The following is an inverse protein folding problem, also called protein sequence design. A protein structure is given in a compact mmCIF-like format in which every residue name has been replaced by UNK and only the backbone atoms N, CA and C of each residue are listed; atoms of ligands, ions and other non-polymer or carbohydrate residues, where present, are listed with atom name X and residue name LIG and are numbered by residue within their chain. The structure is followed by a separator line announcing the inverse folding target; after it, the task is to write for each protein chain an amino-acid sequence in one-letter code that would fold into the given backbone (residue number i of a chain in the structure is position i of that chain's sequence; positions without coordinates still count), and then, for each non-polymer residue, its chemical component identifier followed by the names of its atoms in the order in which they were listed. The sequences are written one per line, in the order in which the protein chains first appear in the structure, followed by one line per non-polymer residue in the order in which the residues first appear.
data_IF_898602148542
#
_entry.id   IF_898602148542
#
_cell.length_a   1.000
_cell.length_b   1.000
_cell.length_c   1.000
_cell.angle_alpha   90.00
_cell.angle_beta   90.00
_cell.angle_gamma   90.00
#
_symmetry.space_group_name_H-M   'P 1'
#
loop_
_entity.id
_entity.type
_entity.pdbx_description
1 polymer ?
#
# COMPACT_ATOMS: atom_id res chain seq x y z
N UNK A 1 12.90 -33.50 6.98
CA UNK A 1 12.81 -32.88 5.80
C UNK A 1 11.68 -31.69 6.17
N UNK A 2 12.17 -30.84 6.95
CA UNK A 2 11.45 -29.73 6.89
C UNK A 2 12.20 -28.63 7.26
N UNK A 3 12.86 -27.76 5.80
CA UNK A 3 13.83 -26.82 5.97
C UNK A 3 13.66 -25.21 6.75
N UNK A 4 14.69 -25.17 7.75
CA UNK A 4 15.23 -23.89 8.34
C UNK A 4 14.40 -22.50 7.49
N UNK A 5 13.18 -22.34 7.53
CA UNK A 5 12.81 -21.01 7.33
C UNK A 5 11.95 -20.23 8.47
N UNK A 6 12.16 -18.90 9.07
CA UNK A 6 12.45 -17.85 8.85
C UNK A 6 13.09 -17.23 10.26
N UNK A 7 14.45 -16.84 10.16
CA UNK A 7 14.39 -15.65 11.21
C UNK A 7 14.87 -14.59 10.15
N UNK A 8 13.56 -13.14 9.61
CA UNK A 8 14.13 -12.16 8.64
C UNK A 8 14.26 -11.04 9.75
N UNK A 9 15.65 -10.73 10.33
CA UNK A 9 16.28 -9.63 10.26
C UNK A 9 16.05 -8.74 11.29
N UNK A 10 15.93 -8.26 12.36
CA UNK A 10 15.19 -7.10 13.39
C UNK A 10 15.83 -5.80 13.28
N UNK A 11 16.78 -5.90 11.83
CA UNK A 11 17.47 -4.60 11.97
C UNK A 11 17.76 -4.29 10.29
N UNK A 12 17.19 -5.12 9.47
CA UNK A 12 17.67 -4.50 7.86
C UNK A 12 16.26 -3.67 7.73
N UNK A 13 16.25 -2.54 7.59
CA UNK A 13 15.13 -1.98 7.14
C UNK A 13 14.63 -2.85 5.37
N UNK A 14 13.95 -3.10 5.30
CA UNK A 14 13.26 -3.59 4.12
C UNK A 14 12.43 -3.24 3.74
N UNK A 15 12.16 -2.61 2.29
CA UNK A 15 10.61 -2.66 1.99
C UNK A 15 9.56 -3.62 1.85
N UNK A 16 10.09 -5.03 1.62
CA UNK A 16 9.23 -6.41 1.62
C UNK A 16 8.82 -6.47 3.25
N UNK A 17 9.58 -6.21 4.13
CA UNK A 17 9.17 -7.03 5.51
C UNK A 17 8.50 -5.81 6.06
N UNK A 18 8.22 -4.73 5.62
CA UNK A 18 7.06 -3.70 5.98
C UNK A 18 6.23 -3.83 5.37
N UNK A 19 6.16 -4.24 4.02
CA UNK A 19 5.18 -4.50 2.52
C UNK A 19 4.35 -5.75 3.49
N UNK A 20 5.19 -6.95 3.29
CA UNK A 20 4.41 -8.13 4.40
C UNK A 20 3.38 -7.82 5.34
N UNK A 21 4.23 -6.85 6.21
CA UNK A 21 3.54 -6.66 7.98
C UNK A 21 2.62 -5.75 7.27
N UNK A 22 2.43 -5.26 6.89
CA UNK A 22 0.90 -3.81 5.96
C UNK A 22 0.24 -4.67 5.34
N UNK A 23 0.47 -5.93 4.63
CA UNK A 23 -0.56 -6.71 3.75
C UNK A 23 -0.89 -7.61 4.90
N UNK A 24 -0.11 -7.99 6.04
CA UNK A 24 -0.81 -9.02 7.48
C UNK A 24 -1.81 -8.31 7.94
N UNK A 25 -1.74 -6.89 7.97
CA UNK A 25 -2.58 -6.08 8.86
C UNK A 25 -4.18 -6.09 8.29
N UNK A 26 -3.36 -5.57 6.79
CA UNK A 26 -4.93 -5.32 6.15
C UNK A 26 -5.77 -6.94 5.80
N UNK A 27 -5.01 -7.62 5.65
CA UNK A 27 -5.76 -9.03 5.89
C UNK A 27 -6.55 -9.84 6.97
N UNK A 28 -6.45 -8.63 7.97
CA UNK A 28 -6.81 -9.16 9.40
C UNK A 28 -8.13 -8.16 9.89
N UNK A 29 -7.90 -6.92 8.91
CA UNK A 29 -8.82 -6.15 9.30
C UNK A 29 -10.20 -6.12 8.12
N UNK A 30 -9.72 -6.59 7.09
CA UNK A 30 -10.76 -6.75 5.43
C UNK A 30 -11.40 -8.42 5.29
N UNK A 31 -11.96 -8.20 4.67
CA UNK A 31 -12.95 -9.53 4.52
C UNK A 31 -11.43 -10.06 3.49
N UNK A 32 -11.79 -11.90 3.42
CA UNK A 32 -10.59 -12.58 2.30
C UNK A 32 -10.91 -11.80 0.79
N UNK A 33 -12.41 -11.63 0.81
CA UNK A 33 -13.17 -11.22 -0.34
C UNK A 33 -12.43 -9.79 -1.14
N UNK A 34 -12.26 -9.03 0.20
CA UNK A 34 -11.76 -7.10 0.19
C UNK A 34 -10.35 -7.71 -0.12
N UNK A 35 -9.62 -8.33 0.69
CA UNK A 35 -8.06 -8.33 0.50
C UNK A 35 -7.78 -8.93 -0.93
N UNK A 36 -8.32 -10.15 -1.69
CA UNK A 36 -8.37 -10.41 -2.57
C UNK A 36 -8.43 -9.10 -3.80
N UNK A 37 -9.51 -8.94 -3.72
CA UNK A 37 -10.25 -7.89 -4.78
C UNK A 37 -8.94 -6.51 -4.71
N UNK A 38 -8.81 -5.88 -3.37
CA UNK A 38 -8.52 -4.84 -3.28
C UNK A 38 -6.73 -4.77 -2.80
N UNK A 39 -6.13 -5.72 -1.95
CA UNK A 39 -4.64 -5.94 -1.78
C UNK A 39 -3.83 -6.79 -2.92
N UNK A 40 -4.31 -7.78 -3.27
CA UNK A 40 -3.67 -8.68 -3.92
C UNK A 40 -3.29 -8.14 -4.96
N UNK A 41 -3.99 -7.36 -6.22
CA UNK A 41 -3.76 -6.69 -7.30
C UNK A 41 -2.70 -5.42 -7.14
N UNK A 42 -1.87 -5.16 -5.20
CA UNK A 42 -1.27 -3.94 -5.06
C UNK A 42 0.02 -4.67 -5.04
N UNK A 43 1.47 -3.71 -5.96
CA UNK A 43 2.56 -4.10 -6.02
C UNK A 43 2.99 -2.76 -5.63
N UNK A 44 4.18 -3.42 -4.60
CA UNK A 44 5.58 -2.52 -4.44
C UNK A 44 6.64 -2.45 -5.04
N UNK A 45 6.18 -1.11 -6.14
CA UNK A 45 6.93 -0.29 -7.11
C UNK A 45 8.09 -0.18 -7.03
N UNK A 46 8.11 0.66 -5.73
CA UNK A 46 9.75 1.06 -5.53
C UNK A 46 10.02 1.77 -4.27
N UNK A 47 10.94 1.87 -3.19
CA UNK A 47 11.07 2.25 -2.02
C UNK A 47 11.91 3.01 -2.10
N UNK A 48 11.99 4.18 -1.92
CA UNK A 48 13.30 5.31 -1.90
C UNK A 48 14.02 5.60 -0.28
N UNK A 49 14.79 4.49 -0.14
CA UNK A 49 15.09 4.88 1.75
C UNK A 49 15.59 6.15 2.27
N UNK A 50 16.49 6.84 1.00
CA UNK A 50 17.03 8.27 1.20
C UNK A 50 15.75 9.46 1.01
N UNK A 51 14.83 9.37 0.65
CA UNK A 51 13.95 10.25 0.80
C UNK A 51 12.69 9.91 1.41
N UNK A 52 12.65 8.49 2.19
CA UNK A 52 11.52 8.14 2.68
C UNK A 52 10.47 7.69 1.70
N UNK A 53 10.53 7.48 1.03
CA UNK A 53 9.24 7.46 -0.25
C UNK A 53 8.81 6.14 -0.68
N UNK A 54 7.68 5.28 -0.47
CA UNK A 54 7.44 4.14 -0.32
C UNK A 54 6.49 4.06 -1.79
N UNK A 55 6.60 3.69 -2.80
CA UNK A 55 5.79 3.29 -4.23
C UNK A 55 4.72 2.15 -4.23
N UNK A 56 3.60 2.66 -4.24
CA UNK A 56 2.72 1.38 -4.15
C UNK A 56 1.96 1.40 -5.48
N UNK A 57 2.29 0.06 -6.90
CA UNK A 57 1.21 -0.07 -7.75
C UNK A 57 0.09 -0.60 -7.67
N UNK A 58 -1.10 0.06 -8.03
CA UNK A 58 -2.75 -0.50 -8.72
C UNK A 58 -2.84 -0.63 -9.42
N UNK A 59 -3.31 -1.46 -10.59
CA UNK A 59 -4.31 -0.98 -11.75
C UNK A 59 -5.38 -0.91 -11.85
N UNK A 60 -6.12 -0.18 -10.51
CA UNK A 60 -7.18 0.35 -10.65
C UNK A 60 -7.17 1.89 -9.12
N UNK A 61 -7.87 3.42 -9.57
CA UNK A 61 -7.91 4.04 -8.77
C UNK A 61 -8.68 4.15 -7.63
N UNK A 62 -9.59 3.47 -7.75
CA UNK A 62 -10.40 3.29 -6.75
C UNK A 62 -10.34 2.77 -5.51
N UNK A 63 -9.35 1.30 -6.06
CA UNK A 63 -8.85 0.71 -5.31
C UNK A 63 -7.72 1.00 -4.45
N UNK A 64 -6.85 1.47 -5.17
CA UNK A 64 -5.58 2.55 -4.80
C UNK A 64 -6.07 3.39 -3.62
N UNK A 65 -7.53 4.63 -4.23
CA UNK A 65 -8.16 5.57 -3.07
C UNK A 65 -8.54 5.04 -1.84
N UNK A 66 -9.31 4.01 -2.33
CA UNK A 66 -10.07 3.18 -0.63
C UNK A 66 -8.95 2.59 0.43
N UNK A 67 -8.06 1.76 -0.58
CA UNK A 67 -6.66 1.64 0.47
C UNK A 67 -5.86 2.43 1.17
N UNK A 68 -5.63 3.62 0.05
CA UNK A 68 -4.78 4.66 0.66
C UNK A 68 -5.87 5.13 2.08
N UNK A 69 -7.53 5.29 1.64
CA UNK A 69 -8.13 6.22 2.94
C UNK A 69 -8.41 5.36 3.98
N UNK A 70 -8.51 4.02 3.94
CA UNK A 70 -8.67 3.23 5.04
C UNK A 70 -7.25 2.67 6.01
N UNK A 71 -6.38 2.74 5.18
CA UNK A 71 -4.78 2.31 5.62
C UNK A 71 -3.53 3.07 5.18
N UNK A 72 -4.07 4.45 4.41
CA UNK A 72 -3.00 5.29 4.49
C UNK A 72 -2.24 5.32 5.92
N UNK A 73 -3.16 5.44 7.11
CA UNK A 73 -2.69 6.14 8.36
C UNK A 73 -2.12 5.13 8.78
N UNK A 74 -2.83 3.97 8.70
CA UNK A 74 -1.93 2.46 9.31
C UNK A 74 -0.62 2.29 8.51
N UNK A 75 -0.72 2.62 7.66
CA UNK A 75 1.11 2.64 6.52
C UNK A 75 1.82 3.14 6.95
N UNK A 76 0.94 4.54 7.43
CA UNK A 76 2.28 5.36 7.92
C UNK A 76 2.67 5.29 9.43
N UNK A 77 1.57 5.25 10.29
CA UNK A 77 2.43 4.33 11.36
C UNK A 77 3.12 3.61 11.15
N UNK A 78 2.85 2.06 11.01
CA UNK A 78 3.69 1.15 10.28
C UNK A 78 5.43 1.54 10.22
N UNK A 79 5.04 2.56 9.03
CA UNK A 79 6.40 3.05 8.60
C UNK A 79 7.15 3.63 9.25
N UNK A 80 6.69 4.80 10.21
CA UNK A 80 7.17 5.43 10.79
C UNK A 80 7.90 4.69 12.28
N UNK A 81 7.09 3.86 12.56
CA UNK A 81 7.56 2.66 13.23
C UNK A 81 9.01 2.03 13.21
N UNK A 82 8.66 1.39 11.71
CA UNK A 82 9.57 0.31 11.05
C UNK A 82 11.11 0.94 11.12
N UNK A 83 10.76 1.90 10.04
CA UNK A 83 11.93 2.49 9.90
C UNK A 83 12.49 3.89 10.54
N UNK A 84 11.79 4.42 11.64
CA UNK A 84 12.73 5.02 12.74
C UNK A 84 12.01 6.70 12.02
N UNK A 85 11.30 6.81 10.84
CA UNK A 85 11.46 8.33 10.44
C UNK A 85 10.21 8.33 9.33
N UNK A 86 9.83 9.15 9.52
CA UNK A 86 8.27 9.94 8.91
C UNK A 86 8.17 9.10 7.28
N UNK A 87 7.71 8.26 6.87
CA UNK A 87 7.58 7.43 5.40
C UNK A 87 6.63 8.21 4.62
N UNK A 88 6.56 8.74 3.27
CA UNK A 88 5.85 9.16 2.45
C UNK A 88 5.31 7.97 1.82
N UNK A 89 4.05 7.71 1.97
CA UNK A 89 3.50 6.40 0.73
C UNK A 89 2.71 6.77 -0.70
N UNK A 90 3.21 6.73 -1.55
CA UNK A 90 2.62 7.48 -2.58
C UNK A 90 2.38 5.99 -3.36
N UNK A 91 0.88 6.57 -3.80
CA UNK A 91 0.30 5.48 -4.29
C UNK A 91 -0.03 5.51 -5.91
N UNK A 92 0.74 5.06 -6.77
CA UNK A 92 0.65 5.26 -8.41
C UNK A 92 -0.21 4.17 -8.96
N UNK A 93 -1.26 4.52 -9.90
CA UNK A 93 -1.64 3.83 -11.04
C UNK A 93 -0.68 2.98 -11.98
N UNK A 94 -0.17 1.51 -11.54
CA UNK A 94 0.12 0.82 -12.67
C UNK A 94 -0.19 0.70 -14.14
N UNK A 95 -0.16 1.85 -14.63
CA UNK A 95 -0.86 2.25 -16.14
C UNK A 95 0.60 1.93 -17.49
N UNK A 96 -0.19 0.43 -17.89
CA UNK A 96 0.49 0.21 -19.13
C UNK A 96 -0.65 1.15 -19.88
N UNK A 97 -0.04 2.45 -20.04
CA UNK A 97 -1.10 2.95 -21.35
C UNK A 97 -1.61 4.29 -20.85
N UNK A 98 -1.30 5.44 -20.44
CA UNK A 98 -2.66 6.48 -21.55
C UNK A 98 -3.98 6.46 -21.03
N UNK A 99 -4.34 7.26 -19.76
CA UNK A 99 -5.14 8.75 -20.15
C UNK A 99 -5.56 9.19 -18.83
N UNK A 100 -5.42 10.44 -18.41
CA UNK A 100 -6.53 10.89 -17.31
C UNK A 100 -7.88 11.23 -17.43
N UNK A 101 -9.09 10.97 -17.07
CA UNK A 101 -10.11 11.48 -16.60
C UNK A 101 -10.77 11.46 -15.63
N UNK A 102 -10.51 12.82 -14.90
CA UNK A 102 -11.37 13.09 -13.90
C UNK A 102 -12.39 13.34 -14.61
N UNK A 103 -13.99 12.32 -14.07
CA UNK A 103 -15.23 12.05 -13.85
C UNK A 103 -15.14 11.65 -12.01
N UNK A 104 -15.47 13.20 -11.76
CA UNK A 104 -15.70 13.78 -10.74
C UNK A 104 -16.89 14.42 -10.79
N UNK A 105 -18.13 14.73 -10.80
CA UNK A 105 -19.11 15.64 -10.81
C UNK A 105 -19.62 15.00 -9.58
N UNK A 106 -19.58 16.32 -8.39
CA UNK A 106 -20.42 15.93 -7.38
C UNK A 106 -21.79 16.53 -7.92
N UNK A 107 -22.69 16.19 -7.24
CA UNK A 107 -24.15 16.15 -7.74
C UNK A 107 -24.88 16.81 -6.61
N UNK A 108 -24.11 18.17 -6.00
CA UNK A 108 -25.20 18.89 -4.96
C UNK A 108 -25.18 19.69 -5.76
N UNK A 109 -26.46 20.07 -6.18
CA UNK A 109 -27.17 21.49 -6.92
C UNK A 109 -28.50 21.13 -6.33
N UNK A 110 -29.95 21.34 -5.77
CA UNK A 110 -31.12 21.51 -5.56
C UNK A 110 -31.26 22.74 -6.42
N UNK A 111 -32.68 23.52 -6.75
CA UNK A 111 -33.67 23.21 -5.40
C UNK A 111 -34.95 22.42 -6.46
#
# INVERSE_FOLDING_TARGET
MSNLQNPPALNSTSPLGFWDGAIGALSRELSPQQFKTWIQPLTLVSFEESDHSLTVGAPNRFKLDWIKKTFADRFQELASQYFGAPININFVLAVEGVAPRPNINPERGGP
#
